data_IF_029560187146
#
_entry.id   IF_029560187146
#
_cell.length_a   1.000
_cell.length_b   1.000
_cell.length_c   1.000
_cell.angle_alpha   90.00
_cell.angle_beta   90.00
_cell.angle_gamma   90.00
#
_symmetry.space_group_name_H-M   'P 1'
#
loop_
_entity.id
_entity.type
_entity.pdbx_description
1 polymer ?
#
# COMPACT_ATOMS: atom_id res chain seq x y z
N UNK A 1 -11.30 28.43 11.40
CA UNK A 1 -11.84 27.20 10.39
C UNK A 1 -11.48 26.54 9.42
N UNK A 2 -11.93 28.17 8.44
CA UNK A 2 -11.96 28.19 6.85
C UNK A 2 -10.49 27.74 6.64
N UNK A 3 -9.61 28.61 6.89
CA UNK A 3 -8.29 28.13 6.99
C UNK A 3 -7.68 26.72 6.91
N UNK A 4 -7.80 26.12 7.98
CA UNK A 4 -7.57 24.85 8.09
C UNK A 4 -8.03 23.98 7.05
N UNK A 5 -9.19 24.04 7.25
CA UNK A 5 -10.00 23.39 5.93
C UNK A 5 -9.45 23.49 4.55
N UNK A 6 -9.41 24.92 4.02
CA UNK A 6 -8.57 25.10 3.08
C UNK A 6 -6.86 24.61 2.45
N UNK A 7 -6.45 25.12 3.85
CA UNK A 7 -4.75 24.28 4.26
C UNK A 7 -5.21 22.36 4.15
N UNK A 8 -5.96 22.13 4.76
CA UNK A 8 -5.77 20.48 4.35
C UNK A 8 -5.94 19.51 3.33
N UNK A 9 -7.40 20.66 2.37
CA UNK A 9 -7.45 20.61 0.89
C UNK A 9 -6.33 20.34 -0.04
N UNK A 10 -5.80 21.51 0.42
CA UNK A 10 -4.67 21.63 -0.61
C UNK A 10 -3.44 20.62 -0.64
N UNK A 11 -3.33 20.00 0.70
CA UNK A 11 -2.42 18.95 1.34
C UNK A 11 -3.15 17.88 0.54
N UNK A 12 -3.97 17.05 0.42
CA UNK A 12 -4.73 16.06 0.29
C UNK A 12 -4.51 16.41 -1.90
N UNK A 13 -4.63 17.44 -2.15
CA UNK A 13 -4.31 17.54 -3.19
C UNK A 13 -3.00 17.32 -3.87
N UNK A 14 -1.90 18.10 -3.31
CA UNK A 14 -1.08 17.97 -3.55
C UNK A 14 -0.21 16.79 -3.77
N UNK A 15 -0.51 15.55 -2.40
CA UNK A 15 0.09 14.32 -1.99
C UNK A 15 -1.14 13.57 -3.36
N UNK A 16 -2.35 13.88 -3.57
CA UNK A 16 -2.57 12.77 -4.78
C UNK A 16 -1.90 12.89 -6.01
N UNK A 17 -1.65 14.13 -6.54
CA UNK A 17 -1.38 14.62 -7.61
C UNK A 17 0.27 14.04 -7.58
N UNK A 18 1.18 14.14 -6.42
CA UNK A 18 2.12 13.63 -6.64
C UNK A 18 2.77 11.73 -6.56
N UNK A 19 1.50 11.57 -5.63
CA UNK A 19 1.07 9.92 -5.74
C UNK A 19 1.05 9.34 -6.66
N UNK A 20 0.02 10.15 -7.70
CA UNK A 20 -0.25 9.27 -8.79
C UNK A 20 0.02 9.53 -9.77
N UNK A 21 1.00 10.94 -10.20
CA UNK A 21 2.33 10.99 -10.90
C UNK A 21 3.73 10.37 -11.02
N UNK A 22 3.91 9.90 -9.76
CA UNK A 22 5.09 8.97 -9.24
C UNK A 22 4.86 7.91 -9.89
N UNK A 23 3.42 7.40 -10.02
CA UNK A 23 3.47 5.57 -9.68
C UNK A 23 3.07 5.44 -10.71
N UNK A 24 2.26 6.37 -11.87
CA UNK A 24 1.62 6.14 -13.36
C UNK A 24 3.37 6.30 -14.20
N UNK A 25 3.85 7.31 -13.83
CA UNK A 25 5.08 7.44 -14.29
C UNK A 25 6.30 6.32 -14.68
N UNK A 26 6.26 5.92 -13.25
CA UNK A 26 7.23 4.61 -13.52
C UNK A 26 6.62 3.61 -13.65
N UNK A 27 5.05 3.31 -13.29
CA UNK A 27 4.07 1.75 -13.92
C UNK A 27 4.67 1.65 -15.92
N UNK A 28 4.34 3.42 -16.55
CA UNK A 28 4.31 3.09 -17.52
C UNK A 28 5.57 3.07 -18.49
N UNK A 29 7.05 3.62 -17.55
CA UNK A 29 8.17 3.25 -17.94
C UNK A 29 8.64 1.87 -17.44
N UNK A 30 7.99 1.11 -17.06
CA UNK A 30 8.38 -0.74 -16.54
C UNK A 30 7.64 -1.40 -17.28
N UNK A 31 6.16 -0.86 -17.81
CA UNK A 31 5.39 -1.91 -18.68
C UNK A 31 6.20 -1.21 -20.34
N UNK A 32 6.77 -0.37 -20.11
CA UNK A 32 7.38 -0.15 -21.75
C UNK A 32 8.42 -1.20 -22.13
N UNK A 33 9.07 -1.79 -20.72
CA UNK A 33 10.17 -2.18 -20.83
C UNK A 33 9.88 -3.82 -21.98
N UNK A 34 8.17 -4.27 -21.11
CA UNK A 34 7.38 -5.71 -21.38
C UNK A 34 7.45 -5.66 -22.90
N UNK A 35 6.84 -4.17 -23.56
CA UNK A 35 6.60 -4.11 -24.92
C UNK A 35 7.55 -4.77 -26.26
N UNK A 36 8.61 -4.92 -25.15
CA UNK A 36 9.54 -5.49 -26.56
C UNK A 36 9.89 -6.78 -26.77
N UNK A 37 9.53 -7.28 -25.58
CA UNK A 37 9.19 -8.91 -25.24
C UNK A 37 9.28 -8.72 -23.54
N UNK A 38 8.80 -10.86 -23.78
CA UNK A 38 8.55 -11.24 -22.37
C UNK A 38 9.56 -11.98 -21.59
N UNK A 39 10.91 -11.22 -21.30
CA UNK A 39 12.23 -12.57 -21.14
C UNK A 39 12.43 -11.71 -19.66
N UNK A 40 13.72 -12.31 -19.17
CA UNK A 40 13.97 -12.35 -17.84
C UNK A 40 14.48 -11.17 -17.29
N UNK A 41 15.18 -10.41 -18.78
CA UNK A 41 15.53 -9.31 -17.96
C UNK A 41 14.59 -8.07 -18.27
N UNK A 42 13.42 -8.45 -19.04
CA UNK A 42 12.51 -7.25 -19.30
C UNK A 42 11.43 -7.14 -17.97
N UNK A 43 11.35 -8.47 -17.90
CA UNK A 43 10.14 -8.63 -16.32
C UNK A 43 11.55 -8.45 -15.34
N UNK A 44 12.73 -8.14 -15.03
CA UNK A 44 13.83 -7.61 -14.05
C UNK A 44 13.53 -6.23 -13.97
N UNK A 45 13.53 -5.58 -14.73
CA UNK A 45 13.89 -4.61 -15.34
C UNK A 45 11.68 -3.46 -14.93
N UNK A 46 10.75 -4.12 -15.24
CA UNK A 46 9.45 -4.15 -14.95
C UNK A 46 9.60 -3.94 -13.39
N UNK A 47 9.70 -5.05 -12.99
CA UNK A 47 9.48 -5.01 -11.51
C UNK A 47 10.54 -4.32 -10.85
N UNK A 48 11.21 -3.82 -11.04
CA UNK A 48 12.20 -2.85 -10.36
C UNK A 48 10.94 -1.18 -10.36
N UNK A 49 11.22 -0.82 -11.80
CA UNK A 49 9.94 0.22 -11.83
C UNK A 49 8.63 0.15 -10.94
N UNK A 50 7.90 -1.27 -11.30
CA UNK A 50 6.81 -1.31 -10.67
C UNK A 50 7.27 -1.44 -8.98
N UNK A 51 8.00 -1.75 -8.42
CA UNK A 51 8.01 -2.00 -6.63
C UNK A 51 8.38 0.08 -6.38
N UNK A 52 9.28 0.35 -6.71
CA UNK A 52 9.99 1.70 -7.16
C UNK A 52 8.28 2.57 -6.98
N UNK A 53 7.18 2.24 -7.82
CA UNK A 53 6.11 3.27 -8.13
C UNK A 53 5.18 2.60 -6.79
N UNK A 54 5.34 1.36 -6.21
CA UNK A 54 4.75 1.25 -5.10
C UNK A 54 4.64 1.89 -3.98
N UNK A 55 6.32 2.91 -4.00
CA UNK A 55 6.15 3.97 -3.01
C UNK A 55 5.66 5.16 -3.11
N UNK A 56 5.07 5.07 -4.17
CA UNK A 56 4.30 6.61 -4.88
C UNK A 56 3.52 7.54 -3.42
N UNK A 57 2.98 6.78 -2.94
CA UNK A 57 2.30 7.26 -1.40
C UNK A 57 2.97 7.76 -0.61
N UNK A 58 3.94 6.86 -0.01
CA UNK A 58 4.89 6.97 1.10
C UNK A 58 5.89 8.21 0.62
N UNK A 59 6.33 8.18 -0.63
CA UNK A 59 7.15 9.30 -0.74
C UNK A 59 6.10 10.91 -0.82
N UNK A 60 5.19 10.91 -1.62
CA UNK A 60 4.30 11.94 -1.44
C UNK A 60 3.90 11.93 -0.30
N UNK A 61 3.84 11.40 0.38
CA UNK A 61 3.04 11.47 1.91
C UNK A 61 4.27 12.48 3.15
N UNK A 62 5.94 11.46 2.69
CA UNK A 62 6.88 12.30 3.19
C UNK A 62 7.53 13.63 2.66
N UNK A 63 7.34 14.36 1.37
CA UNK A 63 7.25 15.53 0.56
C UNK A 63 6.40 16.37 1.37
N UNK A 64 5.00 16.07 1.40
CA UNK A 64 3.89 16.77 1.26
C UNK A 64 4.06 16.92 2.95
N UNK A 65 4.52 16.06 3.74
CA UNK A 65 4.30 16.33 5.38
C UNK A 65 5.57 17.53 5.57
N UNK A 66 6.53 17.38 5.10
CA UNK A 66 7.99 17.91 4.86
C UNK A 66 7.67 19.60 4.53
N UNK A 67 7.00 19.64 3.47
CA UNK A 67 6.98 20.93 2.97
C UNK A 67 5.34 21.74 3.50
N UNK A 68 4.65 21.06 4.42
CA UNK A 68 3.45 22.21 4.96
C UNK A 68 4.14 22.32 6.48
N UNK A 69 4.42 20.90 6.86
CA UNK A 69 4.72 20.32 8.78
C UNK A 69 5.89 20.67 8.79
N UNK A 70 6.92 21.08 8.16
CA UNK A 70 8.34 20.96 8.63
C UNK A 70 8.55 19.50 8.85
N UNK A 71 10.04 19.15 9.72
CA UNK A 71 10.80 18.06 10.10
C UNK A 71 10.09 17.64 11.24
N UNK A 72 9.34 18.75 11.75
CA UNK A 72 8.53 18.19 13.26
C UNK A 72 7.08 17.22 12.75
N UNK A 73 6.60 17.74 11.57
CA UNK A 73 5.73 16.91 11.15
C UNK A 73 6.40 15.48 10.66
N UNK A 74 7.36 15.63 9.69
CA UNK A 74 7.89 14.68 8.97
C UNK A 74 7.96 13.48 10.48
N UNK A 75 8.82 14.19 11.75
CA UNK A 75 8.86 12.90 12.61
C UNK A 75 7.71 12.51 13.09
N UNK A 76 6.56 13.33 13.62
CA UNK A 76 5.32 12.84 13.93
C UNK A 76 5.17 11.61 12.88
N UNK A 77 4.89 12.02 11.24
CA UNK A 77 4.38 10.77 10.86
C UNK A 77 5.06 9.51 10.68
N UNK A 78 6.47 9.63 10.59
CA UNK A 78 7.24 8.53 10.97
C UNK A 78 7.06 7.49 12.26
N UNK A 79 6.70 7.71 13.25
CA UNK A 79 6.24 7.60 14.89
C UNK A 79 5.29 6.84 14.31
N UNK A 80 4.31 7.25 13.35
CA UNK A 80 3.28 6.13 13.15
C UNK A 80 3.57 4.11 13.20
N UNK A 81 4.40 4.65 12.50
CA UNK A 81 5.08 3.13 11.70
C UNK A 81 5.56 2.16 13.31
N UNK A 82 5.34 2.79 14.24
CA UNK A 82 6.05 2.35 15.38
C UNK A 82 4.42 2.33 16.13
N UNK A 83 3.18 2.06 16.03
CA UNK A 83 2.10 1.73 16.61
C UNK A 83 1.86 0.48 16.66
N UNK A 84 2.06 -0.51 17.65
CA UNK A 84 2.08 -2.12 17.99
C UNK A 84 1.06 -1.95 18.99
N UNK A 85 0.82 -1.07 19.87
CA UNK A 85 -0.14 -1.81 20.99
C UNK A 85 -1.89 -1.21 20.08
N UNK A 86 -2.16 -2.43 20.11
CA UNK A 86 -4.23 -2.46 20.04
C UNK A 86 -4.34 -3.00 20.46
N UNK A 87 -5.64 -3.36 20.61
CA UNK A 87 -6.40 -4.64 21.49
C UNK A 87 -6.60 -5.83 20.92
N UNK A 88 -6.46 -7.12 21.32
CA UNK A 88 -6.08 -8.53 21.45
C UNK A 88 -6.84 -8.96 20.09
N UNK A 89 -8.17 -8.14 19.97
CA UNK A 89 -9.22 -8.83 19.19
C UNK A 89 -8.30 -8.33 17.67
N UNK A 90 -7.73 -7.70 17.17
CA UNK A 90 -7.40 -6.67 15.96
C UNK A 90 -6.18 -7.81 15.47
N UNK A 91 -5.27 -8.73 16.04
CA UNK A 91 -4.67 -9.56 15.70
C UNK A 91 -5.29 -10.97 15.38
N UNK A 92 -6.71 -11.51 16.24
CA UNK A 92 -7.50 -12.15 15.50
C UNK A 92 -8.15 -11.49 14.13
N UNK A 93 -8.37 -10.47 14.31
CA UNK A 93 -9.12 -9.78 12.42
C UNK A 93 -8.03 -10.12 11.38
N UNK A 94 -6.81 -9.48 11.59
CA UNK A 94 -6.04 -9.75 11.18
C UNK A 94 -5.37 -11.19 10.35
N UNK A 95 -5.55 -12.13 11.07
CA UNK A 95 -5.28 -13.25 11.01
C UNK A 95 -6.51 -14.39 10.48
N UNK A 96 -7.54 -14.08 10.81
CA UNK A 96 -8.85 -14.59 10.69
C UNK A 96 -9.79 -13.98 9.77
N UNK A 97 -9.57 -12.64 9.34
CA UNK A 97 -10.73 -11.96 8.40
C UNK A 97 -10.13 -12.40 7.06
N UNK A 98 -8.94 -12.62 6.73
CA UNK A 98 -8.57 -13.30 5.20
C UNK A 98 -8.79 -15.06 5.22
N UNK A 99 -8.44 -15.74 6.30
CA UNK A 99 -8.66 -16.86 6.06
C UNK A 99 -10.07 -16.57 6.02
N UNK A 100 -11.11 -16.45 6.38
CA UNK A 100 -12.22 -16.61 6.21
C UNK A 100 -13.16 -15.85 4.83
N UNK A 101 -12.38 -14.87 4.22
CA UNK A 101 -12.49 -14.63 2.93
C UNK A 101 -12.34 -15.72 1.82
N UNK A 102 -10.97 -16.09 2.04
CA UNK A 102 -10.49 -17.29 1.02
C UNK A 102 -11.59 -17.95 0.97
N UNK A 103 -11.82 -18.96 2.81
CA UNK A 103 -12.84 -19.67 2.34
C UNK A 103 -13.74 -20.06 1.66
N UNK A 104 -14.46 -18.83 2.37
CA UNK A 104 -15.80 -18.16 1.43
C UNK A 104 -15.78 -18.07 -0.11
N UNK A 105 -14.77 -17.55 -0.76
CA UNK A 105 -14.62 -17.18 -1.99
C UNK A 105 -14.57 -19.07 -2.49
N UNK A 106 -13.37 -20.03 -2.05
CA UNK A 106 -13.31 -21.55 -2.24
C UNK A 106 -14.57 -21.61 -2.51
N UNK A 107 -15.50 -21.62 -1.39
CA UNK A 107 -16.72 -21.98 -1.43
C UNK A 107 -17.74 -21.47 -2.31
N UNK A 108 -17.83 -20.70 -2.70
CA UNK A 108 -18.52 -20.50 -3.55
C UNK A 108 -18.13 -20.31 -4.75
N UNK A 109 -16.73 -20.72 -5.69
CA UNK A 109 -16.34 -20.84 -6.68
C UNK A 109 -16.60 -22.75 -7.12
N UNK A 110 -16.68 -23.64 -5.79
CA UNK A 110 -16.44 -24.74 -6.19
C UNK A 110 -18.51 -25.23 -6.36
N UNK A 111 -19.01 -24.69 -5.56
CA UNK A 111 -20.69 -24.37 -5.70
C UNK A 111 -20.96 -23.90 -6.91
N UNK A 112 -20.28 -22.87 -7.95
CA UNK A 112 -21.18 -22.31 -8.69
C UNK A 112 -20.09 -22.16 -10.35
N UNK A 113 -18.98 -22.44 -9.86
CA UNK A 113 -18.02 -21.96 -11.12
C UNK A 113 -17.70 -23.31 -11.66
N UNK A 114 -16.73 -24.21 -10.54
CA UNK A 114 -15.72 -25.41 -10.86
C UNK A 114 -15.16 -26.07 -9.61
N UNK A 115 -13.76 -27.00 -9.58
CA UNK A 115 -13.51 -27.53 -8.94
C UNK A 115 -12.13 -26.78 -8.54
N UNK A 116 -11.89 -27.09 -7.13
CA UNK A 116 -11.11 -26.54 -6.50
C UNK A 116 -9.74 -27.18 -6.84
N UNK A 117 -8.74 -26.43 -7.02
CA UNK A 117 -7.58 -27.23 -7.24
C UNK A 117 -6.39 -27.78 -5.61
N UNK A 118 -5.56 -28.99 -5.79
CA UNK A 118 -5.12 -29.35 -4.52
C UNK A 118 -4.13 -27.85 -3.97
N UNK A 119 -3.84 -28.47 -2.38
CA UNK A 119 -3.24 -27.50 -1.31
C UNK A 119 -1.81 -28.18 -1.75
N UNK A 120 -1.12 -27.75 -2.39
CA UNK A 120 0.64 -27.86 -2.12
C UNK A 120 1.28 -27.66 -1.17
N UNK A 121 1.31 -28.86 -0.14
CA UNK A 121 2.09 -28.58 1.01
C UNK A 121 3.43 -28.13 0.96
N UNK A 122 4.15 -28.27 -0.05
CA UNK A 122 5.41 -27.27 -0.33
C UNK A 122 5.53 -25.98 -0.28
N UNK A 123 4.09 -25.55 -0.62
CA UNK A 123 4.16 -23.80 -0.15
C UNK A 123 4.03 -22.93 0.84
N UNK A 124 3.68 -24.37 1.92
CA UNK A 124 4.30 -23.39 2.96
C UNK A 124 5.41 -23.23 3.73
N UNK A 125 6.90 -23.32 2.64
CA UNK A 125 7.86 -23.20 2.73
C UNK A 125 7.99 -21.99 1.99
N UNK A 126 7.10 -21.44 1.64
CA UNK A 126 6.91 -20.14 0.74
C UNK A 126 6.98 -18.81 1.76
N UNK A 127 6.21 -19.34 2.62
CA UNK A 127 5.81 -18.04 3.85
C UNK A 127 6.51 -17.21 4.33
N UNK A 128 7.51 -17.88 4.49
CA UNK A 128 8.31 -16.75 5.26
C UNK A 128 9.25 -16.05 4.29
N UNK A 129 9.37 -16.42 3.28
CA UNK A 129 9.76 -15.35 1.91
C UNK A 129 8.86 -14.76 1.28
N UNK A 130 7.08 -14.77 1.36
CA UNK A 130 6.61 -14.25 1.26
C UNK A 130 5.81 -13.16 2.07
N UNK A 131 6.19 -13.37 3.34
CA UNK A 131 5.88 -11.84 4.60
C UNK A 131 6.87 -11.11 4.86
N UNK A 132 8.38 -11.72 4.05
CA UNK A 132 9.33 -10.77 3.93
C UNK A 132 9.18 -9.99 2.89
N UNK A 133 9.37 -10.65 1.39
CA UNK A 133 8.78 -9.96 0.36
C UNK A 133 7.92 -8.79 0.50
N UNK A 134 6.77 -9.60 1.20
CA UNK A 134 5.38 -8.72 1.16
C UNK A 134 5.57 -7.53 1.70
N UNK A 135 6.30 -7.39 3.33
CA UNK A 135 6.77 -6.27 3.99
C UNK A 135 7.15 -4.98 3.03
N UNK A 136 8.23 -5.13 2.40
CA UNK A 136 8.80 -3.91 1.66
C UNK A 136 8.08 -3.81 0.15
N UNK A 137 7.29 -4.87 0.11
CA UNK A 137 6.49 -5.09 -1.57
C UNK A 137 5.53 -3.97 -1.64
N UNK A 138 4.76 -3.74 -0.23
CA UNK A 138 3.52 -3.21 -0.47
C UNK A 138 3.37 -2.60 0.85
N UNK A 139 3.05 -2.94 2.26
CA UNK A 139 2.82 -2.38 3.24
C UNK A 139 3.39 -1.18 3.41
N UNK A 140 5.03 -1.25 3.91
CA UNK A 140 6.06 -0.19 3.65
C UNK A 140 6.05 0.65 3.21
N UNK A 141 5.77 0.62 1.61
CA UNK A 141 5.28 1.42 0.34
C UNK A 141 4.14 2.43 0.55
N UNK A 142 3.24 1.70 1.38
CA UNK A 142 1.99 2.49 0.31
C UNK A 142 1.42 3.02 1.93
N UNK A 143 1.44 2.04 3.19
CA UNK A 143 0.50 2.23 4.66
C UNK A 143 0.78 3.68 4.87
N UNK A 144 2.62 4.30 4.92
CA UNK A 144 3.14 5.52 5.43
C UNK A 144 2.07 6.77 4.70
N UNK A 145 1.65 6.63 3.53
CA UNK A 145 1.27 7.24 2.70
C UNK A 145 -0.30 7.63 3.33
N UNK A 146 -1.01 6.45 3.05
CA UNK A 146 -2.32 6.26 3.11
C UNK A 146 -2.79 6.48 4.52
N UNK A 147 -2.11 5.59 5.12
CA UNK A 147 -2.98 5.25 6.92
C UNK A 147 -1.94 6.72 7.67
N UNK A 148 -0.83 6.75 7.31
CA UNK A 148 -0.18 7.62 8.08
C UNK A 148 -0.97 9.01 7.61
N UNK A 149 -0.27 9.57 6.41
CA UNK A 149 -0.93 10.99 6.30
C UNK A 149 -2.34 11.27 5.41
N UNK A 150 -2.96 10.61 4.71
CA UNK A 150 -3.95 10.60 4.15
C UNK A 150 -4.80 10.54 4.59
N UNK A 151 -5.46 9.70 5.36
CA UNK A 151 -6.62 9.45 6.45
C UNK A 151 -6.83 10.33 7.38
N UNK A 152 -5.92 10.70 8.00
CA UNK A 152 -5.66 11.95 9.25
C UNK A 152 -6.11 13.03 8.63
N UNK A 153 -5.48 13.71 7.51
CA UNK A 153 -5.90 14.89 6.91
C UNK A 153 -7.50 14.54 6.15
N UNK A 154 -7.41 13.96 6.12
CA UNK A 154 -8.95 13.53 5.06
C UNK A 154 -10.01 13.64 6.23
N UNK A 155 -9.93 12.96 7.15
CA UNK A 155 -10.92 12.89 8.44
C UNK A 155 -11.40 14.21 9.02
N UNK A 156 -9.51 14.95 9.33
CA UNK A 156 -9.99 16.36 9.69
C UNK A 156 -10.81 17.43 8.67
N UNK A 157 -11.09 16.92 7.51
CA UNK A 157 -12.06 17.58 6.41
C UNK A 157 -13.40 17.31 6.57
N UNK A 158 -14.02 16.19 6.71
CA UNK A 158 -15.42 15.44 7.37
C UNK A 158 -16.30 15.57 8.75
N UNK A 159 -15.14 15.78 10.22
CA UNK A 159 -15.89 15.92 11.12
C UNK A 159 -16.08 17.18 11.44
N UNK A 160 -16.54 18.10 10.58
CA UNK A 160 -16.61 19.31 11.03
C UNK A 160 -17.24 20.46 9.92
#
# INVERSE_FOLDING_TARGET
MALIYKMNRKKLFVFLKLTFLWSWILWIIGLNYLSEGINQESIGKFLVFFFVGVYGPTISGIITTLFFDGLKGLFELIKKLFIWKVPFKYYLYIIFLPIIFVIIGMTLYSQFIGEIGGFDKMAYLSIPTILLTGLYAGPLGEELGWRGFYCPNFKKNIQT
#
